data_IF_940890136744
#
_entry.id   IF_940890136744
#
_cell.length_a   1.000
_cell.length_b   1.000
_cell.length_c   1.000
_cell.angle_alpha   90.00
_cell.angle_beta   90.00
_cell.angle_gamma   90.00
#
_symmetry.space_group_name_H-M   'P 1'
#
loop_
_entity.id
_entity.type
_entity.pdbx_description
1 polymer ?
#
# COMPACT_ATOMS: atom_id res chain seq x y z
N UNK A 1 19.58 -22.11 35.28
CA UNK A 1 19.05 -22.47 33.79
C UNK A 1 18.24 -22.09 32.89
N UNK A 2 17.24 -22.30 33.53
CA UNK A 2 15.97 -22.33 32.56
C UNK A 2 15.31 -20.64 32.41
N UNK A 3 15.96 -19.92 33.07
CA UNK A 3 15.57 -18.21 33.29
C UNK A 3 16.64 -17.74 32.11
N UNK A 4 18.21 -17.94 32.36
CA UNK A 4 18.68 -17.84 31.06
C UNK A 4 18.36 -18.57 28.81
N UNK A 5 17.70 -19.61 29.10
CA UNK A 5 17.23 -20.34 28.05
C UNK A 5 15.95 -19.58 27.64
N UNK A 6 15.37 -18.98 28.90
CA UNK A 6 14.19 -18.29 28.32
C UNK A 6 14.42 -17.11 27.46
N UNK A 7 15.02 -16.57 28.65
CA UNK A 7 16.09 -15.20 28.24
C UNK A 7 16.70 -14.73 26.75
N UNK A 8 16.90 -15.83 26.28
CA UNK A 8 18.03 -15.74 25.25
C UNK A 8 16.95 -15.96 24.04
N UNK A 9 15.92 -16.84 23.99
CA UNK A 9 14.81 -16.73 23.21
C UNK A 9 14.23 -15.70 22.86
N UNK A 10 13.56 -14.99 24.18
CA UNK A 10 13.00 -13.73 23.74
C UNK A 10 13.71 -12.77 23.23
N UNK A 11 15.06 -12.18 23.77
CA UNK A 11 16.01 -11.60 23.06
C UNK A 11 16.37 -11.79 21.12
N UNK A 12 16.09 -13.04 20.97
CA UNK A 12 15.79 -13.71 19.50
C UNK A 12 15.05 -12.97 18.60
N UNK A 13 13.45 -13.48 19.53
CA UNK A 13 12.30 -13.13 19.35
C UNK A 13 12.17 -11.84 18.95
N UNK A 14 12.59 -10.43 19.25
CA UNK A 14 12.85 -9.44 18.88
C UNK A 14 13.64 -8.62 18.42
N UNK A 15 14.59 -9.06 18.24
CA UNK A 15 15.64 -8.89 16.89
C UNK A 15 15.23 -9.49 15.51
N UNK A 16 14.50 -10.32 15.75
CA UNK A 16 13.36 -10.94 14.16
C UNK A 16 12.43 -10.33 13.92
N UNK A 17 11.58 -10.04 14.95
CA UNK A 17 10.68 -9.03 14.93
C UNK A 17 11.47 -7.19 14.14
N UNK A 18 11.85 -6.72 15.01
CA UNK A 18 12.67 -5.41 14.31
C UNK A 18 13.22 -5.45 13.16
N UNK A 19 14.04 -6.78 12.54
CA UNK A 19 14.34 -6.74 11.00
C UNK A 19 13.09 -7.05 10.40
N UNK A 20 11.99 -7.51 10.77
CA UNK A 20 10.79 -7.72 9.85
C UNK A 20 10.02 -6.57 10.19
N UNK A 21 10.00 -5.80 10.45
CA UNK A 21 9.17 -4.24 11.00
C UNK A 21 9.66 -3.28 10.39
N UNK A 22 11.62 -3.28 10.58
CA UNK A 22 11.88 -2.59 9.76
C UNK A 22 12.02 -2.43 8.12
N UNK A 23 11.70 -3.52 7.54
CA UNK A 23 11.70 -4.43 6.53
C UNK A 23 10.33 -3.65 5.70
N UNK A 24 9.35 -4.32 6.23
CA UNK A 24 8.19 -3.86 6.32
C UNK A 24 7.63 -2.18 6.53
N UNK A 25 8.70 -1.62 7.34
CA UNK A 25 8.59 0.01 6.70
C UNK A 25 8.90 0.34 5.78
N UNK A 26 9.86 0.18 5.33
CA UNK A 26 10.73 0.62 4.31
C UNK A 26 9.53 0.11 3.03
N UNK A 27 9.20 -1.31 2.91
CA UNK A 27 8.58 -1.33 1.79
C UNK A 27 7.17 -0.26 1.72
N UNK A 28 6.54 0.05 2.71
CA UNK A 28 5.83 0.87 2.78
C UNK A 28 5.83 1.99 2.56
N UNK A 29 6.98 2.70 2.90
CA UNK A 29 7.46 4.29 2.70
C UNK A 29 7.90 3.86 1.12
N UNK A 30 8.54 3.02 0.34
CA UNK A 30 8.76 2.53 -0.97
C UNK A 30 7.03 2.93 -1.50
N UNK A 31 5.90 2.61 -1.15
CA UNK A 31 4.52 1.94 -1.64
C UNK A 31 4.39 4.05 -1.58
N UNK A 32 4.30 4.16 -0.45
CA UNK A 32 3.68 5.70 -0.22
C UNK A 32 4.61 6.82 -1.24
N UNK A 33 6.14 6.48 -1.16
CA UNK A 33 6.74 7.53 -2.20
C UNK A 33 6.06 7.50 -3.82
N UNK A 34 6.34 6.33 -3.99
CA UNK A 34 5.78 5.56 -5.63
C UNK A 34 4.33 6.13 -5.86
N UNK A 35 3.58 6.00 -5.09
CA UNK A 35 2.38 6.52 -5.67
C UNK A 35 2.29 8.18 -5.35
N UNK A 36 2.77 8.69 -4.17
CA UNK A 36 2.86 10.22 -4.43
C UNK A 36 3.62 10.85 -5.48
N UNK A 37 4.72 10.20 -6.15
CA UNK A 37 5.43 10.65 -7.40
C UNK A 37 4.11 10.66 -8.55
N UNK A 38 3.45 9.28 -8.59
CA UNK A 38 2.56 9.34 -9.47
C UNK A 38 1.11 10.22 -9.30
N UNK A 39 1.02 10.24 -8.27
CA UNK A 39 -0.60 10.75 -7.75
C UNK A 39 -0.42 12.55 -7.43
N UNK A 40 0.74 12.53 -6.96
CA UNK A 40 0.94 13.98 -6.71
C UNK A 40 0.74 15.08 -7.28
N UNK A 41 1.01 15.44 -8.36
CA UNK A 41 1.03 15.96 -9.67
C UNK A 41 -1.09 16.67 -9.33
N UNK A 42 -1.87 15.23 -9.85
CA UNK A 42 -3.53 15.53 -9.82
C UNK A 42 -3.56 15.57 -8.74
N UNK A 43 -3.44 15.27 -7.40
CA UNK A 43 -3.68 15.94 -6.37
C UNK A 43 -3.71 17.11 -6.05
N UNK A 44 -2.53 18.02 -6.42
CA UNK A 44 -2.45 19.39 -6.77
C UNK A 44 -3.78 20.11 -7.82
N UNK A 45 -3.61 19.28 -8.64
CA UNK A 45 -5.22 20.10 -9.53
C UNK A 45 -6.54 19.71 -9.12
N UNK A 46 -6.60 18.44 -8.42
CA UNK A 46 -7.55 18.34 -7.76
C UNK A 46 -8.44 18.84 -6.55
N UNK A 47 -7.16 19.20 -5.94
CA UNK A 47 -7.48 19.44 -4.38
C UNK A 47 -6.15 20.52 -3.81
N UNK A 48 -6.52 21.54 -4.64
CA UNK A 48 -5.33 22.82 -4.30
C UNK A 48 -5.36 23.20 -3.02
N UNK A 49 -6.47 23.53 -2.37
CA UNK A 49 -6.64 23.61 -1.04
C UNK A 49 -6.11 23.03 0.19
N UNK A 50 -6.13 21.68 0.04
CA UNK A 50 -5.93 20.62 0.58
C UNK A 50 -4.54 19.69 0.48
N UNK A 51 -4.07 20.11 -0.94
CA UNK A 51 -2.49 19.41 -1.31
C UNK A 51 -1.13 19.82 -0.16
N UNK A 52 -1.59 21.21 0.25
CA UNK A 52 -0.14 21.56 1.16
C UNK A 52 -0.38 20.56 2.41
N UNK A 53 -1.54 20.29 3.19
CA UNK A 53 -1.71 19.47 4.27
C UNK A 53 -1.52 17.83 4.16
N UNK A 54 -1.75 17.30 2.66
CA UNK A 54 -1.03 15.94 2.82
C UNK A 54 0.20 15.74 1.68
N UNK A 55 1.01 16.55 1.39
CA UNK A 55 1.90 16.83 0.87
C UNK A 55 2.76 16.83 2.55
N UNK A 56 2.43 17.93 3.54
CA UNK A 56 2.95 17.32 5.17
C UNK A 56 2.72 16.06 5.29
N UNK A 57 1.42 15.36 5.41
CA UNK A 57 1.42 13.92 5.84
C UNK A 57 2.12 12.68 5.18
N UNK A 58 2.69 13.34 3.53
CA UNK A 58 3.54 12.38 3.03
C UNK A 58 4.80 12.86 3.56
N UNK A 59 5.19 13.53 3.63
CA UNK A 59 6.68 14.12 4.34
C UNK A 59 7.26 13.99 5.91
N UNK A 60 6.21 13.58 6.38
CA UNK A 60 5.75 12.92 7.97
C UNK A 60 6.18 11.24 7.86
N UNK A 61 5.26 10.55 6.84
CA UNK A 61 5.30 9.05 6.47
C UNK A 61 6.54 8.75 6.89
N UNK A 62 7.43 8.99 6.14
CA UNK A 62 8.23 7.86 7.18
C UNK A 62 8.93 7.80 8.28
N UNK A 63 8.44 8.90 9.77
CA UNK A 63 8.85 8.76 10.98
C UNK A 63 7.71 8.13 11.38
N UNK A 64 6.18 8.49 11.00
CA UNK A 64 5.43 7.42 11.61
C UNK A 64 5.46 5.31 11.00
N UNK A 65 6.16 5.63 9.48
CA UNK A 65 6.09 3.97 9.24
C UNK A 65 7.50 3.76 9.87
N UNK A 66 8.32 4.32 10.04
CA UNK A 66 9.52 3.70 11.06
C UNK A 66 8.82 3.52 12.45
N UNK A 67 8.39 4.25 13.31
CA UNK A 67 7.93 4.85 14.51
C UNK A 67 7.69 2.99 14.69
N UNK A 68 6.81 2.04 13.99
CA UNK A 68 6.32 0.73 14.02
C UNK A 68 7.03 -0.21 14.88
N UNK A 69 8.75 -0.08 14.53
CA UNK A 69 9.83 -0.84 14.45
C UNK A 69 10.84 -0.53 15.92
N UNK A 70 10.89 0.90 16.25
CA UNK A 70 11.08 1.53 17.48
C UNK A 70 10.89 0.70 18.75
N UNK A 71 9.92 0.21 19.39
CA UNK A 71 9.43 -0.50 20.19
C UNK A 71 10.40 -2.09 20.11
N UNK A 72 10.43 -2.62 19.20
CA UNK A 72 10.85 -3.96 18.93
C UNK A 72 12.32 -3.67 19.30
N UNK A 73 13.05 -2.33 18.25
CA UNK A 73 14.24 -2.10 18.71
C UNK A 73 14.60 -2.25 20.42
N UNK A 74 13.97 -1.17 20.89
CA UNK A 74 14.15 -0.88 22.60
C UNK A 74 13.78 -2.34 22.96
N UNK A 75 13.28 -3.07 22.90
CA UNK A 75 12.93 -4.35 23.83
C UNK A 75 14.38 -5.26 23.25
N UNK A 76 14.73 -5.07 22.31
CA UNK A 76 16.12 -6.02 21.67
C UNK A 76 17.09 -5.29 22.54
N UNK A 77 17.41 -3.99 22.84
CA UNK A 77 18.32 -3.77 23.69
C UNK A 77 18.09 -3.79 24.90
N UNK A 78 17.01 -2.88 25.77
CA UNK A 78 17.06 -3.18 27.21
C UNK A 78 16.34 -4.02 27.80
N UNK A 79 16.93 -4.91 27.46
CA UNK A 79 16.50 -6.81 27.93
C UNK A 79 16.06 -6.64 29.52
N UNK A 80 14.71 -7.80 29.03
CA UNK A 80 14.46 -8.42 30.76
C UNK A 80 14.07 -7.03 31.31
N UNK A 81 13.53 -5.93 31.09
CA UNK A 81 12.94 -4.87 32.04
C UNK A 81 11.45 -4.59 31.67
N UNK A 82 10.92 -4.74 30.43
CA UNK A 82 9.56 -4.92 30.09
C UNK A 82 9.13 -5.90 30.13
N UNK A 83 7.54 -6.05 30.31
CA UNK A 83 6.41 -6.97 30.48
C UNK A 83 6.49 -7.33 29.12
N UNK A 84 6.31 -8.44 28.57
CA UNK A 84 6.32 -8.70 27.23
C UNK A 84 4.95 -8.62 26.78
N UNK A 85 4.16 -8.93 27.36
CA UNK A 85 2.55 -8.74 26.57
C UNK A 85 2.53 -7.04 27.18
N UNK A 86 2.60 -6.35 27.71
CA UNK A 86 2.76 -4.66 27.23
C UNK A 86 3.88 -4.41 26.10
N UNK A 87 4.96 -5.49 26.03
CA UNK A 87 5.56 -4.83 24.51
C UNK A 87 5.05 -5.15 23.25
N UNK A 88 4.32 -6.20 23.67
CA UNK A 88 3.57 -6.53 22.50
C UNK A 88 2.64 -5.81 21.86
N UNK A 89 1.57 -4.87 23.27
CA UNK A 89 0.63 -4.71 22.82
C UNK A 89 0.95 -3.58 22.04
N UNK A 90 1.87 -2.71 22.50
CA UNK A 90 2.95 -1.44 22.04
C UNK A 90 3.23 -1.57 20.28
N UNK A 91 3.70 -2.64 20.05
CA UNK A 91 4.06 -3.26 18.96
C UNK A 91 3.37 -3.86 17.81
N UNK A 92 1.99 -3.56 18.23
CA UNK A 92 0.59 -4.44 17.14
C UNK A 92 0.07 -3.41 17.39
N UNK A 93 -0.22 -1.77 18.32
CA UNK A 93 -0.99 -0.69 18.08
C UNK A 93 -0.02 -0.03 17.43
N UNK A 94 1.30 0.33 17.39
CA UNK A 94 1.82 0.84 16.26
C UNK A 94 2.04 0.19 14.80
N UNK A 95 2.25 -1.07 14.96
CA UNK A 95 1.93 -0.97 13.43
C UNK A 95 -0.01 -0.72 12.78
N UNK A 96 -0.36 -0.91 13.86
CA UNK A 96 -2.30 -0.72 13.59
C UNK A 96 -2.00 0.96 13.09
N UNK A 97 -1.72 1.40 14.10
CA UNK A 97 -1.48 3.26 13.17
C UNK A 97 -0.88 3.01 11.96
N UNK A 98 0.06 2.42 11.39
CA UNK A 98 1.45 2.71 10.07
C UNK A 98 0.01 2.44 9.16
N UNK A 99 -1.06 1.10 9.37
CA UNK A 99 -1.20 0.22 8.82
C UNK A 99 -2.48 1.45 8.14
N UNK A 100 -3.16 2.43 9.11
CA UNK A 100 -4.15 3.40 9.42
C UNK A 100 -3.74 4.09 8.29
N UNK A 101 -2.87 4.57 8.77
CA UNK A 101 -2.20 6.07 7.75
C UNK A 101 -1.74 5.65 6.31
N UNK A 102 -1.34 4.11 6.15
CA UNK A 102 -1.39 4.34 4.99
C UNK A 102 -2.36 3.78 4.17
N UNK A 103 -3.31 2.91 4.51
CA UNK A 103 -4.83 3.14 3.99
C UNK A 103 -5.54 4.69 4.05
N UNK A 104 -5.61 5.59 4.95
CA UNK A 104 -5.74 7.06 4.50
C UNK A 104 -5.46 7.51 3.59
N UNK A 105 -3.88 7.78 3.25
CA UNK A 105 -3.10 8.32 2.55
C UNK A 105 -3.20 7.57 0.87
N UNK A 106 -4.04 6.50 0.96
CA UNK A 106 -3.95 5.34 -0.58
C UNK A 106 -5.43 5.47 -0.70
N UNK A 107 -6.24 6.11 0.08
CA UNK A 107 -7.80 6.76 -0.15
C UNK A 107 -7.62 8.03 -0.36
N UNK A 108 -6.99 8.47 -0.18
CA UNK A 108 -6.88 10.38 -0.55
C UNK A 108 -6.54 10.09 -2.31
N UNK A 109 -5.02 9.22 -2.45
CA UNK A 109 -5.20 8.85 -3.91
C UNK A 109 -5.81 8.42 -4.75
N UNK A 110 -6.58 7.17 -4.14
CA UNK A 110 -7.93 6.75 -4.84
C UNK A 110 -8.69 7.47 -5.51
N UNK A 111 -8.92 8.55 -4.64
CA UNK A 111 -10.29 9.44 -4.52
C UNK A 111 -9.43 10.52 -5.52
N UNK A 112 -8.73 11.07 -5.01
CA UNK A 112 -8.48 11.73 -6.15
C UNK A 112 -8.35 11.80 -8.08
N UNK A 113 -7.82 10.26 -7.95
CA UNK A 113 -7.74 9.78 -9.11
C UNK A 113 -9.04 9.54 -10.07
N UNK A 114 -9.67 9.11 -8.94
CA UNK A 114 -11.05 9.03 -10.07
C UNK A 114 -12.01 9.99 -9.57
N UNK A 115 -11.59 11.54 -9.34
CA UNK A 115 -12.05 12.59 -9.16
C UNK A 115 -11.70 13.40 -10.76
N UNK A 116 -10.52 13.23 -10.48
CA UNK A 116 -9.54 13.73 -11.89
C UNK A 116 -10.30 12.72 -13.14
N UNK A 117 -9.88 11.12 -13.19
CA UNK A 117 -10.42 10.95 -13.90
C UNK A 117 -12.65 11.26 -14.88
N UNK A 118 -13.21 11.75 -13.68
CA UNK A 118 -14.38 11.91 -14.27
C UNK A 118 -14.66 13.10 -14.70
N UNK A 119 -13.45 14.49 -14.40
CA UNK A 119 -13.16 15.71 -14.46
C UNK A 119 -12.73 15.58 -15.65
N UNK A 120 -12.05 14.71 -16.47
CA UNK A 120 -11.35 14.61 -17.80
C UNK A 120 -12.38 13.92 -18.58
N UNK A 121 -12.98 13.17 -18.56
CA UNK A 121 -14.23 12.42 -19.24
C UNK A 121 -14.84 13.07 -20.11
N UNK A 122 -15.54 14.43 -19.83
CA UNK A 122 -16.28 15.28 -20.89
C UNK A 122 -15.38 16.31 -21.79
N UNK A 123 -14.03 16.16 -21.55
CA UNK A 123 -13.04 17.11 -22.26
C UNK A 123 -12.31 16.48 -23.79
N UNK A 124 -12.35 15.40 -23.68
CA UNK A 124 -11.55 14.71 -24.62
C UNK A 124 -12.41 13.45 -25.42
N UNK A 125 -13.47 13.47 -26.54
CA UNK A 125 -13.50 12.94 -27.74
C UNK A 125 -12.64 12.02 -28.38
N UNK A 126 -11.67 12.75 -28.29
CA UNK A 126 -10.11 12.61 -29.52
C UNK A 126 -8.76 11.39 -28.57
N UNK A 127 -9.15 11.17 -27.28
CA UNK A 127 -8.07 9.96 -26.47
C UNK A 127 -8.48 9.19 -25.96
N UNK A 128 -9.20 8.09 -26.85
CA UNK A 128 -10.01 6.90 -26.53
C UNK A 128 -9.15 6.08 -25.87
N UNK A 129 -7.93 5.73 -25.82
CA UNK A 129 -7.03 4.92 -25.91
C UNK A 129 -6.09 4.97 -24.21
N UNK A 130 -5.94 6.07 -24.16
CA UNK A 130 -5.09 6.58 -22.47
C UNK A 130 -6.12 6.42 -21.94
N UNK A 131 -7.63 6.90 -22.08
CA UNK A 131 -8.52 6.96 -21.30
C UNK A 131 -8.98 5.41 -20.65
N UNK A 132 -8.46 4.05 -21.82
CA UNK A 132 -8.70 3.03 -21.36
C UNK A 132 -8.09 2.44 -20.32
N UNK A 133 -6.42 2.65 -20.35
CA UNK A 133 -5.43 2.45 -19.24
C UNK A 133 -5.75 2.74 -18.21
N UNK A 134 -6.35 4.54 -17.86
CA UNK A 134 -6.20 4.75 -16.62
C UNK A 134 -7.74 3.83 -16.11
N UNK A 135 -8.84 3.98 -16.84
CA UNK A 135 -9.94 3.07 -16.54
C UNK A 135 -9.89 1.47 -16.15
N UNK A 136 -8.65 0.89 -16.75
CA UNK A 136 -7.97 -0.32 -16.10
C UNK A 136 -7.51 0.00 -15.33
N UNK A 137 -6.89 0.79 -14.66
CA UNK A 137 -5.66 1.10 -13.57
C UNK A 137 -6.73 1.21 -12.59
N UNK A 138 -8.02 2.34 -12.39
CA UNK A 138 -8.96 2.90 -11.51
C UNK A 138 -9.86 1.14 -11.20
N UNK A 139 -10.22 0.83 -11.93
CA UNK A 139 -11.45 -0.56 -11.60
C UNK A 139 -10.18 -1.45 -10.54
N UNK A 140 -9.44 -1.59 -11.03
CA UNK A 140 -8.24 -2.73 -10.44
C UNK A 140 -7.98 -1.96 -8.88
N UNK A 141 -7.52 -0.92 -8.96
CA UNK A 141 -6.88 -0.21 -8.05
C UNK A 141 -8.50 -0.08 -6.72
N UNK A 142 -9.87 0.15 -6.93
CA UNK A 142 -10.49 -0.31 -6.49
C UNK A 142 -11.04 -1.68 -5.88
N UNK A 143 -10.61 -2.56 -6.55
CA UNK A 143 -10.87 -3.78 -6.45
C UNK A 143 -10.08 -4.14 -5.04
N UNK A 144 -8.45 -3.71 -5.88
CA UNK A 144 -7.32 -3.79 -4.22
C UNK A 144 -8.11 -3.14 -3.38
N UNK A 145 -7.95 -1.52 -3.29
CA UNK A 145 -8.55 -0.70 -2.40
C UNK A 145 -9.54 -1.95 -1.23
N UNK A 146 -10.63 -2.35 -1.92
CA UNK A 146 -11.91 -2.72 -1.03
C UNK A 146 -11.49 -4.12 -0.04
N UNK A 147 -10.25 -5.00 -1.41
CA UNK A 147 -9.97 -6.25 -0.81
C UNK A 147 -8.96 -5.50 0.61
N UNK A 148 -8.61 -4.64 0.22
CA UNK A 148 -7.46 -4.57 1.37
C UNK A 148 -8.38 -4.13 3.00
N UNK A 149 -9.66 -3.52 2.79
CA UNK A 149 -10.05 -3.03 3.84
C UNK A 149 -10.81 -3.87 4.61
N UNK A 150 -11.42 -5.22 3.34
CA UNK A 150 -12.37 -6.22 4.28
C UNK A 150 -11.34 -7.09 4.75
N UNK A 151 -9.56 -7.38 4.09
CA UNK A 151 -8.78 -8.04 5.11
C UNK A 151 -8.44 -7.41 6.68
N UNK A 152 -8.36 -6.23 6.31
CA UNK A 152 -8.36 -5.44 8.04
C UNK A 152 -9.46 -5.48 8.38
N UNK A 153 -10.75 -5.68 8.21
CA UNK A 153 -11.97 -5.76 8.81
C UNK A 153 -11.82 -7.57 9.69
N UNK A 154 -11.46 -8.08 8.69
CA UNK A 154 -11.80 -9.47 9.02
C UNK A 154 -10.60 -10.00 10.42
N UNK A 155 -9.12 -9.15 9.88
CA UNK A 155 -8.39 -9.19 11.09
C UNK A 155 -8.63 -8.83 12.58
N UNK A 156 -9.24 -7.25 12.40
CA UNK A 156 -9.70 -6.60 13.47
C UNK A 156 -11.06 -7.60 14.26
N UNK A 157 -11.47 -8.59 13.41
CA UNK A 157 -12.78 -9.44 13.85
C UNK A 157 -11.92 -10.88 14.46
N UNK A 158 -10.58 -10.93 14.34
CA UNK A 158 -10.19 -12.19 14.53
C UNK A 158 -9.68 -11.61 15.57
N UNK A 159 -9.14 -10.46 15.91
CA UNK A 159 -8.23 -10.54 17.54
C UNK A 159 -9.06 -10.66 18.31
N UNK A 160 -10.60 -9.70 18.41
CA UNK A 160 -12.03 -9.67 19.44
C UNK A 160 -12.28 -11.23 19.41
N UNK A 161 -12.43 -11.70 18.51
CA UNK A 161 -13.29 -13.45 18.72
C UNK A 161 -11.95 -14.88 18.92
N UNK A 162 -10.87 -14.47 18.29
CA UNK A 162 -9.61 -15.51 18.10
C UNK A 162 -10.41 -16.74 17.02
N UNK A 163 -11.32 -16.75 16.11
CA UNK A 163 -11.65 -17.28 15.07
C UNK A 163 -10.25 -17.68 13.71
N UNK A 164 -9.92 -18.92 13.95
CA UNK A 164 -8.65 -18.75 12.60
C UNK A 164 -9.25 -19.04 11.63
N UNK A 165 -10.78 -19.45 10.96
CA UNK A 165 -10.95 -19.10 9.68
C UNK A 165 -11.33 -17.41 9.35
N UNK A 166 -11.27 -16.51 10.37
CA UNK A 166 -11.60 -14.75 10.17
C UNK A 166 -9.64 -14.69 9.47
N UNK A 167 -8.79 -15.22 9.97
CA UNK A 167 -7.88 -14.95 9.90
C UNK A 167 -6.88 -15.55 8.66
N UNK A 168 -7.03 -16.95 8.35
CA UNK A 168 -7.20 -17.63 6.81
C UNK A 168 -8.04 -16.86 5.32
N UNK A 169 -9.04 -16.10 5.57
CA UNK A 169 -10.20 -15.41 5.25
C UNK A 169 -9.38 -14.15 5.25
N UNK A 170 -8.80 -13.25 6.06
CA UNK A 170 -7.92 -12.02 5.89
C UNK A 170 -6.81 -12.34 4.80
N UNK A 171 -6.17 -13.73 4.72
CA UNK A 171 -5.10 -13.58 4.01
C UNK A 171 -5.39 -13.98 2.10
N UNK A 172 -6.62 -14.82 2.59
CA UNK A 172 -7.07 -15.19 0.57
C UNK A 172 -7.42 -13.56 0.22
N UNK A 173 -7.90 -12.57 0.72
CA UNK A 173 -8.36 -11.26 0.49
C UNK A 173 -7.13 -10.89 0.14
N UNK A 174 -6.00 -10.98 0.57
CA UNK A 174 -4.69 -10.23 0.44
C UNK A 174 -3.44 -11.10 -0.43
N UNK A 175 -4.35 -11.87 -0.59
CA UNK A 175 -3.40 -13.16 -2.14
C UNK A 175 -4.62 -12.41 -3.11
N UNK A 176 -5.71 -12.34 -2.99
CA UNK A 176 -6.92 -11.57 -4.00
C UNK A 176 -6.26 -10.31 -4.43
N UNK A 177 -5.74 -9.52 -3.42
CA UNK A 177 -5.43 -8.25 -3.85
C UNK A 177 -3.96 -8.09 -4.58
N UNK A 178 -3.25 -9.10 -4.09
CA UNK A 178 -1.93 -9.47 -5.29
C UNK A 178 -2.19 -9.53 -6.64
N UNK A 179 -3.25 -11.08 -6.54
CA UNK A 179 -3.68 -11.37 -7.66
C UNK A 179 -4.38 -10.25 -9.39
N UNK A 180 -5.47 -9.34 -8.18
CA UNK A 180 -5.98 -8.08 -9.12
C UNK A 180 -4.86 -7.58 -9.51
N UNK A 181 -3.57 -7.26 -8.85
CA UNK A 181 -2.94 -6.10 -8.99
C UNK A 181 -2.00 -6.95 -10.43
N UNK A 182 -1.41 -8.01 -9.45
CA UNK A 182 -1.15 -8.44 -11.16
C UNK A 182 -1.39 -8.68 -12.42
N UNK A 183 -2.95 -8.99 -12.62
CA UNK A 183 -3.75 -9.33 -13.59
C UNK A 183 -4.10 -7.91 -14.08
N UNK A 184 -3.79 -6.57 -13.37
CA UNK A 184 -3.92 -4.84 -14.19
C UNK A 184 -2.64 -4.90 -14.69
N UNK A 185 -1.28 -5.27 -14.09
CA UNK A 185 0.45 -4.98 -15.04
C UNK A 185 0.26 -5.76 -16.04
N UNK A 186 -0.73 -6.72 -16.29
CA UNK A 186 -0.68 -7.68 -17.44
C UNK A 186 -1.58 -7.54 -18.77
N UNK A 187 -3.03 -6.75 -18.34
CA UNK A 187 -3.24 -6.29 -18.64
C UNK A 187 -2.92 -5.32 -19.36
N UNK A 188 -2.35 -4.01 -18.72
CA UNK A 188 -1.67 -2.93 -19.29
C UNK A 188 -0.42 -3.16 -19.93
N UNK A 189 -0.03 -4.17 -19.88
CA UNK A 189 1.46 -4.36 -20.58
C UNK A 189 0.76 -5.07 -22.19
N UNK A 190 -0.39 -5.70 -22.06
CA UNK A 190 -0.74 -6.18 -23.42
C UNK A 190 -1.78 -5.06 -24.55
N UNK A 191 -2.15 -3.93 -23.50
CA UNK A 191 -2.74 -2.55 -24.25
C UNK A 191 -1.68 -2.06 -24.68
N UNK A 192 -0.27 -1.88 -24.09
CA UNK A 192 0.89 -1.12 -24.67
C UNK A 192 1.31 -1.73 -25.42
N UNK A 193 1.89 -2.91 -25.64
CA UNK A 193 2.45 -3.32 -27.24
C UNK A 193 1.37 -3.46 -28.20
N UNK A 194 -0.29 -3.31 -28.02
CA UNK A 194 -1.52 -3.37 -29.23
C UNK A 194 -1.17 -2.04 -29.58
N UNK A 195 -0.95 -0.81 -28.76
CA UNK A 195 -0.51 0.44 -29.27
C UNK A 195 0.51 0.80 -29.86
N UNK A 196 1.82 -0.09 -29.63
CA UNK A 196 3.05 -0.02 -30.46
C UNK A 196 3.13 -0.79 -31.84
N UNK A 197 2.04 -1.80 -31.99
CA UNK A 197 1.67 -2.11 -33.49
C UNK A 197 1.06 -1.36 -34.51
N UNK A 198 0.04 -0.94 -33.95
CA UNK A 198 -0.38 0.47 -34.78
C UNK A 198 0.02 1.40 -34.70
N UNK A 199 1.14 2.00 -34.03
CA UNK A 199 2.43 3.23 -34.38
C UNK A 199 3.30 2.87 -35.28
N UNK A 200 3.72 1.20 -35.65
CA UNK A 200 4.67 0.74 -36.59
C UNK A 200 3.96 0.35 -37.64
N UNK A 201 2.52 -0.21 -37.76
CA UNK A 201 2.01 -0.28 -38.84
C UNK A 201 1.44 1.13 -39.62
N UNK A 202 1.14 2.38 -39.56
CA UNK A 202 1.03 3.51 -40.06
C UNK A 202 2.04 3.43 -40.59
N UNK A 203 3.69 3.64 -39.41
CA UNK A 203 4.89 4.23 -40.62
C UNK A 203 5.26 3.52 -41.54
N UNK A 204 4.62 2.35 -41.95
CA UNK A 204 5.02 1.34 -43.66
C UNK A 204 4.39 2.07 -44.21
N UNK A 205 2.93 2.73 -44.13
CA UNK A 205 2.10 2.79 -44.76
C UNK A 205 2.31 4.07 -45.49
N UNK A 206 2.66 4.89 -44.68
CA UNK A 206 3.20 6.43 -44.66
C UNK A 206 4.24 7.00 -45.58
N UNK A 207 4.99 5.83 -45.77
CA UNK A 207 6.60 5.92 -47.28
C UNK A 207 6.45 5.44 -48.33
N UNK A 208 5.23 5.14 -48.84
CA UNK A 208 5.18 4.55 -50.10
C UNK A 208 4.47 5.89 -51.22
N UNK A 209 4.74 7.30 -50.46
CA UNK A 209 4.59 8.05 -51.64
C UNK A 209 5.31 9.25 -51.85
#
# INVERSE_FOLDING_TARGET
>A
MRYRLKQRAETKYYIWQSIKLTALATQEYAYVFFSWKLAGSLLNKVYPKRYPFILVLVKLSPFILYFQAIPAIIAAIIYGHFNPYMMRLIINGAVAIAALLMLVIYFLMLVAFIKFMHRTRGAESTITETNQKFRTISRYGIISANAGVISLLLLAAYTWTNIDVLLLSAYWFVLGMFGALFYMKTKLFGIIMKVRSIQKGEKIDGCEG
#
